data_IF_094338118018
#
_entry.id   IF_094338118018
#
_cell.length_a   1.000
_cell.length_b   1.000
_cell.length_c   1.000
_cell.angle_alpha   90.00
_cell.angle_beta   90.00
_cell.angle_gamma   90.00
#
_symmetry.space_group_name_H-M   'P 1'
#
loop_
_entity.id
_entity.type
_entity.pdbx_description
1 polymer ?
#
# COMPACT_ATOMS: atom_id res chain seq x y z
N UNK A 1 0.23 12.80 -9.56
CA UNK A 1 -0.11 11.44 -10.67
C UNK A 1 0.71 11.43 -11.46
N UNK A 2 1.51 12.60 -11.54
CA UNK A 2 2.66 12.31 -13.02
C UNK A 2 3.87 12.14 -12.12
N UNK A 3 4.28 12.79 -11.00
CA UNK A 3 5.56 12.39 -10.25
C UNK A 3 5.32 10.35 -9.89
N UNK A 4 4.21 10.30 -9.73
CA UNK A 4 3.92 9.05 -9.11
C UNK A 4 4.64 7.86 -10.38
N UNK A 5 4.11 7.93 -11.48
CA UNK A 5 3.90 7.47 -12.80
C UNK A 5 5.90 7.77 -12.97
N UNK A 6 6.16 8.53 -12.82
CA UNK A 6 7.61 9.55 -13.03
C UNK A 6 8.13 8.44 -12.56
N UNK A 7 8.53 8.69 -11.38
CA UNK A 7 9.06 7.54 -9.95
C UNK A 7 9.46 6.27 -10.04
N UNK A 8 7.94 5.74 -10.50
CA UNK A 8 7.77 4.17 -10.66
C UNK A 8 8.56 3.87 -12.50
N UNK A 9 8.30 4.31 -12.95
CA UNK A 9 8.68 4.05 -14.78
C UNK A 9 9.57 4.32 -14.86
N UNK A 10 10.42 5.44 -14.20
CA UNK A 10 11.70 6.73 -14.75
C UNK A 10 12.96 6.22 -13.75
N UNK A 11 12.74 6.32 -12.18
CA UNK A 11 13.52 6.17 -11.42
C UNK A 11 13.74 4.82 -11.18
N UNK A 12 12.59 3.88 -10.75
CA UNK A 12 12.62 2.55 -10.39
C UNK A 12 12.76 1.70 -11.40
N UNK A 13 12.48 2.22 -13.08
CA UNK A 13 12.34 1.65 -14.03
C UNK A 13 10.99 0.37 -13.71
N UNK A 14 10.19 0.32 -13.40
CA UNK A 14 9.06 -0.68 -13.18
C UNK A 14 8.66 -0.69 -14.49
N UNK A 15 8.03 -1.29 -15.71
CA UNK A 15 7.36 -1.86 -16.39
C UNK A 15 5.96 -0.97 -16.60
N UNK A 16 6.02 0.03 -17.65
CA UNK A 16 4.68 0.75 -17.34
C UNK A 16 3.72 0.00 -17.88
N UNK A 17 3.20 -1.27 -18.74
CA UNK A 17 2.32 -1.93 -19.45
C UNK A 17 1.86 -3.36 -18.18
N UNK A 18 2.48 -3.08 -16.62
CA UNK A 18 2.13 -4.12 -15.60
C UNK A 18 1.34 -3.11 -14.80
N UNK A 19 1.63 -2.13 -14.99
CA UNK A 19 1.07 -0.91 -13.98
C UNK A 19 -0.66 -0.78 -13.98
N UNK A 20 -1.65 -1.28 -13.58
CA UNK A 20 -2.72 -1.06 -12.94
C UNK A 20 -3.12 0.24 -12.22
N UNK A 21 -3.65 1.15 -12.81
CA UNK A 21 -4.52 2.27 -11.84
C UNK A 21 -6.05 2.31 -11.83
N UNK A 22 -6.46 2.85 -10.30
CA UNK A 22 -8.04 3.60 -9.94
C UNK A 22 -8.01 4.53 -9.97
N UNK A 23 -9.76 4.66 -10.39
CA UNK A 23 -10.13 6.55 -9.82
C UNK A 23 -11.79 5.84 -9.62
N UNK A 24 -11.70 7.12 -8.80
CA UNK A 24 -13.13 6.61 -7.78
C UNK A 24 -14.30 7.05 -8.82
N UNK A 25 -15.32 6.18 -8.84
CA UNK A 25 -15.96 6.15 -9.91
C UNK A 25 -17.52 6.78 -8.99
N UNK A 26 -17.48 7.70 -7.96
CA UNK A 26 -18.05 8.46 -7.69
C UNK A 26 -19.14 7.73 -6.82
N UNK A 27 -20.06 8.42 -5.99
CA UNK A 27 -21.06 7.90 -4.94
C UNK A 27 -22.68 8.81 -4.76
N UNK A 28 -23.18 7.77 -5.74
CA UNK A 28 -24.97 8.48 -5.79
C UNK A 28 -25.38 8.60 -4.36
N UNK A 29 -25.21 8.00 -3.60
CA UNK A 29 -25.48 8.03 -2.46
C UNK A 29 -25.48 9.27 -1.24
N UNK A 30 -24.69 9.87 -2.06
CA UNK A 30 -23.41 11.03 -1.32
C UNK A 30 -23.66 12.53 -1.93
N UNK A 31 -24.29 12.00 -3.32
CA UNK A 31 -24.11 13.13 -4.37
C UNK A 31 -22.78 13.49 -4.91
N UNK A 32 -21.91 12.67 -4.42
CA UNK A 32 -20.27 12.80 -5.07
C UNK A 32 -20.26 12.60 -6.32
N UNK A 33 -19.24 12.91 -7.63
CA UNK A 33 -19.50 12.51 -9.00
C UNK A 33 -17.69 11.67 -9.25
N UNK A 34 -17.97 11.38 -10.08
CA UNK A 34 -16.84 10.64 -10.24
C UNK A 34 -15.85 11.13 -10.87
N UNK A 35 -14.30 10.97 -10.19
CA UNK A 35 -13.44 11.98 -10.39
C UNK A 35 -12.94 11.51 -11.75
N UNK A 36 -13.53 12.36 -12.34
CA UNK A 36 -13.05 12.58 -14.39
C UNK A 36 -11.77 13.19 -14.33
N UNK A 37 -11.21 14.00 -13.29
CA UNK A 37 -10.19 14.41 -13.58
C UNK A 37 -8.61 13.57 -13.07
N UNK A 38 -9.07 12.76 -12.26
CA UNK A 38 -8.32 12.13 -12.38
C UNK A 38 -7.94 10.49 -13.32
N UNK A 39 -9.26 9.98 -13.77
CA UNK A 39 -9.10 8.97 -14.80
C UNK A 39 -8.76 9.77 -16.21
N UNK A 40 -8.70 11.26 -16.30
CA UNK A 40 -8.09 12.21 -17.78
C UNK A 40 -6.72 11.95 -17.67
N UNK A 41 -6.12 12.34 -16.50
CA UNK A 41 -4.95 12.41 -16.06
C UNK A 41 -4.18 11.56 -16.71
N UNK A 42 -4.66 9.97 -16.13
CA UNK A 42 -4.56 8.84 -16.52
C UNK A 42 -4.27 8.28 -17.72
N UNK A 43 -5.28 8.82 -18.53
CA UNK A 43 -5.42 8.11 -19.97
C UNK A 43 -4.34 9.00 -20.54
N UNK A 44 -4.06 9.89 -20.46
CA UNK A 44 -2.52 10.56 -20.68
C UNK A 44 -1.00 10.15 -20.63
N UNK A 45 -1.45 9.30 -19.59
CA UNK A 45 -0.15 8.12 -19.36
C UNK A 45 0.23 7.16 -19.82
N UNK A 46 -1.12 6.38 -20.29
CA UNK A 46 -1.47 5.36 -21.09
C UNK A 46 -1.89 3.90 -19.90
N UNK A 47 -1.05 4.04 -18.70
CA UNK A 47 -1.76 2.24 -17.73
C UNK A 47 -3.09 1.76 -18.37
N UNK A 48 -2.88 0.67 -17.40
CA UNK A 48 -4.33 0.19 -17.40
C UNK A 48 -4.50 0.65 -16.60
N UNK A 49 -6.46 1.06 -16.88
CA UNK A 49 -7.09 2.23 -16.00
C UNK A 49 -8.48 1.62 -15.32
N UNK A 50 -9.07 1.15 -14.01
CA UNK A 50 -10.47 0.30 -13.81
C UNK A 50 -11.03 1.92 -13.04
N UNK A 51 -12.38 1.62 -12.85
CA UNK A 51 -13.59 2.57 -12.04
C UNK A 51 -13.09 1.54 -11.30
N UNK A 52 -13.47 2.62 -9.66
CA UNK A 52 -13.72 1.65 -8.84
C UNK A 52 -14.49 2.11 -7.88
N UNK A 53 -15.15 1.33 -6.91
CA UNK A 53 -16.56 2.15 -5.95
C UNK A 53 -15.88 2.77 -4.99
N UNK A 54 -16.73 3.36 -3.89
CA UNK A 54 -16.55 4.37 -2.43
C UNK A 54 -15.31 3.50 -1.91
N UNK A 55 -15.82 1.92 -1.31
CA UNK A 55 -15.09 1.08 -0.71
C UNK A 55 -13.77 0.87 -1.08
N UNK A 56 -13.18 1.43 -2.11
CA UNK A 56 -12.30 1.04 -2.39
C UNK A 56 -11.30 2.74 -3.06
N UNK A 57 -11.79 3.69 -3.68
CA UNK A 57 -11.41 4.55 -4.33
C UNK A 57 -12.04 5.81 -3.37
N UNK A 58 -12.38 5.61 -2.14
CA UNK A 58 -12.48 6.62 -1.40
C UNK A 58 -11.82 6.53 0.31
N UNK A 59 -10.39 7.28 0.48
CA UNK A 59 -10.21 7.53 1.39
C UNK A 59 -10.12 8.36 2.86
N UNK A 60 -10.28 8.14 4.14
CA UNK A 60 -10.99 8.58 5.29
C UNK A 60 -9.91 8.06 6.00
N UNK A 61 -9.96 9.01 7.00
CA UNK A 61 -8.85 9.07 8.38
C UNK A 61 -9.53 8.46 9.44
N UNK A 62 -10.82 8.20 9.24
CA UNK A 62 -11.55 7.37 10.37
C UNK A 62 -13.05 7.78 9.99
N UNK A 63 -13.66 7.26 11.55
CA UNK A 63 -15.53 7.55 11.00
C UNK A 63 -16.06 9.06 11.19
N UNK A 64 -14.78 10.22 11.44
CA UNK A 64 -14.65 11.66 10.95
C UNK A 64 -13.49 12.26 10.55
N UNK A 65 -13.04 13.54 9.95
CA UNK A 65 -12.22 14.20 9.52
C UNK A 65 -11.82 14.17 8.19
N UNK A 66 -10.73 14.16 7.69
CA UNK A 66 -10.26 14.43 6.38
C UNK A 66 -10.62 13.48 5.27
N UNK A 67 -11.29 13.71 4.32
CA UNK A 67 -11.22 12.15 3.43
C UNK A 67 -11.48 13.37 1.84
N UNK A 68 -11.61 12.02 1.11
CA UNK A 68 -11.40 12.48 -0.16
C UNK A 68 -11.19 11.22 -1.32
N UNK A 69 -11.46 11.49 -2.51
CA UNK A 69 -11.31 10.52 -3.77
C UNK A 69 -9.77 9.92 -3.55
N UNK A 70 -9.78 8.94 -3.90
CA UNK A 70 -8.34 8.43 -3.94
C UNK A 70 -8.03 7.74 -5.34
N UNK A 71 -6.95 7.51 -5.70
CA UNK A 71 -6.27 6.90 -6.82
C UNK A 71 -5.20 5.67 -6.00
N UNK A 72 -5.49 4.41 -6.52
CA UNK A 72 -4.38 3.22 -6.30
C UNK A 72 -3.72 2.53 -7.33
N UNK A 73 -2.30 2.41 -7.00
CA UNK A 73 -1.73 2.01 -8.28
C UNK A 73 -1.31 0.53 -7.60
N UNK A 74 -1.93 -0.26 -8.48
CA UNK A 74 -1.30 -2.19 -8.21
C UNK A 74 -0.05 -1.78 -9.29
N UNK A 75 0.46 -3.20 -9.49
CA UNK A 75 1.74 -4.03 -10.19
C UNK A 75 1.51 -5.20 -10.17
N UNK A 76 1.65 -5.81 -11.80
CA UNK A 76 1.41 -6.98 -11.95
C UNK A 76 2.97 -7.80 -12.07
N UNK A 77 3.05 -8.67 -10.75
CA UNK A 77 4.68 -8.93 -11.34
C UNK A 77 5.00 -10.05 -12.34
N UNK A 78 6.69 -9.98 -12.59
CA UNK A 78 6.58 -10.73 -14.37
C UNK A 78 6.55 -12.18 -13.80
N UNK A 79 7.10 -12.95 -12.75
CA UNK A 79 7.04 -13.41 -12.22
C UNK A 79 5.65 -14.67 -11.32
N UNK A 80 4.81 -13.49 -11.20
CA UNK A 80 3.49 -14.02 -10.68
C UNK A 80 2.19 -14.64 -12.23
N UNK A 81 2.35 -15.96 -12.73
CA UNK A 81 1.73 -16.17 -13.52
C UNK A 81 0.20 -16.20 -12.97
N UNK A 82 -0.28 -16.43 -11.60
CA UNK A 82 -1.83 -15.90 -11.54
C UNK A 82 -2.19 -14.33 -11.97
N UNK A 83 -1.32 -13.50 -12.36
CA UNK A 83 -2.09 -12.11 -12.75
C UNK A 83 -2.49 -11.19 -11.62
N UNK A 84 -2.21 -11.70 -10.35
CA UNK A 84 -2.09 -10.83 -9.14
C UNK A 84 -2.09 -9.19 -8.98
N UNK A 85 -2.28 -8.54 -9.04
CA UNK A 85 -1.79 -7.26 -8.93
C UNK A 85 -1.12 -6.98 -7.42
N UNK A 86 -0.28 -6.71 -7.00
CA UNK A 86 -0.11 -6.36 -5.46
C UNK A 86 -0.52 -4.76 -5.53
N UNK A 87 -1.29 -4.31 -4.77
CA UNK A 87 -1.46 -2.45 -4.23
C UNK A 87 -0.03 -2.17 -4.00
N UNK A 88 0.83 -1.32 -4.38
CA UNK A 88 1.96 -0.38 -4.37
C UNK A 88 1.79 1.06 -3.78
N UNK A 89 0.53 2.12 -3.99
CA UNK A 89 0.59 3.03 -3.71
C UNK A 89 -0.81 3.37 -3.76
N UNK A 90 -1.24 4.10 -2.89
CA UNK A 90 -2.45 4.85 -2.79
C UNK A 90 -2.05 6.20 -2.71
N UNK A 91 -3.04 7.23 -3.47
CA UNK A 91 -3.09 9.06 -3.98
C UNK A 91 -4.29 9.38 -2.98
N UNK A 92 -4.12 9.94 -2.57
CA UNK A 92 -5.33 10.42 -2.28
C UNK A 92 -5.89 11.82 -2.21
N UNK A 93 -6.97 12.23 -2.86
CA UNK A 93 -6.88 13.74 -2.64
C UNK A 93 -7.92 14.19 -2.21
N UNK A 94 -7.22 14.73 -1.03
CA UNK A 94 -8.06 15.27 0.42
C UNK A 94 -8.82 16.56 -0.31
N UNK A 95 -9.93 16.44 0.18
CA UNK A 95 -11.24 17.55 -0.57
C UNK A 95 -12.29 17.87 0.06
N UNK A 96 -13.35 16.86 1.11
CA UNK A 96 -13.71 17.04 2.02
C UNK A 96 -13.61 16.72 3.77
N UNK A 97 -14.15 17.42 4.36
CA UNK A 97 -14.17 17.39 5.81
C UNK A 97 -15.56 16.16 6.35
N UNK A 98 -15.65 15.14 6.80
CA UNK A 98 -16.20 14.06 7.44
C UNK A 98 -17.27 14.84 8.88
N UNK A 99 -17.35 15.49 9.12
CA UNK A 99 -18.39 15.75 10.16
C UNK A 99 -18.53 15.18 10.99
N UNK A 100 -19.50 14.14 10.55
CA UNK A 100 -20.18 12.84 11.17
C UNK A 100 -21.67 12.52 10.05
N UNK A 101 -21.71 11.26 10.06
CA UNK A 101 -23.07 10.76 9.11
C UNK A 101 -22.88 11.39 7.69
N UNK A 102 -21.50 10.80 7.86
CA UNK A 102 -21.49 11.02 5.75
C UNK A 102 -21.80 12.63 5.73
N UNK A 103 -22.08 13.58 6.68
CA UNK A 103 -21.94 15.28 6.09
C UNK A 103 -20.29 15.45 5.61
N UNK A 104 -20.46 15.34 4.46
CA UNK A 104 -19.20 16.02 3.68
C UNK A 104 -19.11 17.07 3.50
N UNK A 105 -18.31 18.62 4.10
CA UNK A 105 -18.20 19.55 3.82
C UNK A 105 -16.64 20.07 2.86
N UNK A 106 -17.06 20.24 2.13
CA UNK A 106 -16.00 20.74 0.68
C UNK A 106 -14.77 21.68 1.92
N UNK A 107 -13.33 21.17 1.21
CA UNK A 107 -12.46 22.14 2.07
C UNK A 107 -11.78 23.55 1.29
N UNK A 108 -11.66 24.49 1.81
CA UNK A 108 -11.66 25.77 1.52
C UNK A 108 -9.87 25.16 0.80
N UNK A 109 -8.99 24.68 1.27
CA UNK A 109 -7.80 24.68 0.77
C UNK A 109 -7.88 22.32 0.36
N UNK A 110 -7.60 22.64 -0.66
CA UNK A 110 -7.34 20.55 -0.94
C UNK A 110 -5.76 20.28 -1.08
N UNK A 111 -5.50 19.24 -0.51
CA UNK A 111 -4.45 18.45 0.10
C UNK A 111 -4.34 17.51 -0.84
N UNK A 112 -3.30 16.74 -0.99
CA UNK A 112 -2.46 15.24 -1.52
C UNK A 112 -1.65 14.38 -0.29
N UNK A 113 -2.02 13.52 -0.05
CA UNK A 113 -1.78 12.24 0.38
C UNK A 113 -1.59 11.24 -0.08
N UNK A 114 -0.25 10.51 0.21
CA UNK A 114 0.10 9.54 -0.54
C UNK A 114 1.00 8.13 0.01
N UNK A 115 0.71 7.06 0.03
CA UNK A 115 0.62 6.19 0.81
C UNK A 115 1.46 5.17 -0.02
N UNK A 116 3.00 4.98 -0.07
CA UNK A 116 3.64 3.49 -0.61
C UNK A 116 3.93 2.74 0.50
N UNK A 117 4.17 1.90 0.18
CA UNK A 117 4.44 0.54 1.54
C UNK A 117 5.69 0.24 0.92
N UNK A 118 6.85 0.60 1.65
CA UNK A 118 8.06 0.11 1.21
C UNK A 118 8.63 -1.22 1.09
N UNK A 119 7.93 -2.28 1.68
CA UNK A 119 8.19 -3.35 1.72
C UNK A 119 8.07 -3.94 0.27
N UNK A 120 6.37 -3.59 0.16
CA UNK A 120 6.39 -4.02 -0.70
C UNK A 120 6.59 -3.39 -2.36
N UNK A 121 7.21 -2.03 -2.58
CA UNK A 121 7.94 -1.70 -3.33
C UNK A 121 9.54 -2.44 -3.37
N UNK A 122 9.88 -2.89 -2.08
CA UNK A 122 11.41 -3.28 -1.83
C UNK A 122 11.68 -4.41 -2.48
N UNK A 123 10.57 -5.66 -2.63
CA UNK A 123 10.22 -7.13 -3.07
C UNK A 123 9.70 -6.68 -4.43
N UNK A 124 9.13 -6.04 -5.31
CA UNK A 124 9.34 -5.68 -6.65
C UNK A 124 10.84 -5.31 -7.12
N UNK A 125 11.32 -4.45 -6.61
CA UNK A 125 12.79 -3.98 -7.00
C UNK A 125 13.84 -4.60 -6.98
N UNK A 126 13.55 -6.24 -5.81
CA UNK A 126 14.48 -7.21 -5.46
C UNK A 126 13.83 -8.51 -5.83
N UNK A 127 12.84 -8.55 -7.10
CA UNK A 127 12.23 -9.79 -7.30
C UNK A 127 11.86 -10.74 -6.56
N UNK A 128 11.81 -10.18 -5.52
CA UNK A 128 10.80 -11.26 -4.15
C UNK A 128 9.18 -11.47 -4.56
N UNK A 129 8.95 -12.09 -4.00
CA UNK A 129 7.65 -13.06 -4.75
C UNK A 129 6.80 -12.28 -3.17
N UNK A 130 7.48 -12.08 -1.78
CA UNK A 130 7.07 -11.98 -0.61
C UNK A 130 7.75 -10.38 -0.23
N UNK A 131 7.20 -9.69 0.19
CA UNK A 131 7.41 -8.95 1.16
C UNK A 131 7.92 -9.31 2.57
N UNK A 132 8.22 -10.21 2.57
CA UNK A 132 8.96 -11.31 3.69
C UNK A 132 9.96 -11.84 3.38
N UNK A 133 10.34 -11.69 1.76
CA UNK A 133 11.27 -11.99 1.49
C UNK A 133 12.60 -11.14 0.70
N UNK A 134 12.43 -10.03 1.33
CA UNK A 134 13.42 -8.70 0.89
C UNK A 134 14.57 -8.57 1.89
N UNK A 135 15.53 -8.00 1.34
CA UNK A 135 16.67 -8.24 2.58
C UNK A 135 16.72 -7.53 4.06
N UNK A 136 15.95 -6.61 4.48
CA UNK A 136 15.34 -6.01 5.57
C UNK A 136 14.92 -7.36 6.61
N UNK A 137 14.12 -8.46 6.12
CA UNK A 137 13.83 -9.37 7.13
C UNK A 137 14.95 -10.12 6.91
N UNK A 138 15.82 -10.79 5.56
CA UNK A 138 16.43 -11.82 6.26
C UNK A 138 17.72 -11.20 7.15
N UNK A 139 18.16 -10.28 7.15
CA UNK A 139 18.94 -10.55 8.62
C UNK A 139 18.67 -10.68 9.77
N UNK A 140 17.04 -10.40 10.49
CA UNK A 140 16.20 -10.36 11.38
C UNK A 140 15.81 -12.44 11.09
N UNK A 141 15.84 -13.07 10.17
CA UNK A 141 15.30 -14.62 10.48
C UNK A 141 16.80 -15.39 10.26
N UNK A 142 17.89 -14.72 10.23
CA UNK A 142 19.37 -15.25 10.18
C UNK A 142 20.10 -14.99 11.73
N UNK A 143 19.09 -14.02 12.36
CA UNK A 143 19.48 -13.71 13.74
C UNK A 143 18.42 -14.55 14.55
N UNK A 144 17.38 -15.18 14.14
CA UNK A 144 16.33 -15.81 14.75
C UNK A 144 17.22 -16.95 14.74
N UNK A 145 17.42 -17.58 13.67
CA UNK A 145 18.20 -18.91 13.07
C UNK A 145 19.52 -19.23 14.07
N UNK A 146 20.24 -18.17 14.53
CA UNK A 146 21.57 -17.92 14.92
C UNK A 146 21.11 -18.17 16.69
N UNK A 147 19.83 -18.04 17.48
CA UNK A 147 19.28 -17.80 18.33
C UNK A 147 18.77 -19.18 18.89
N UNK A 148 17.68 -19.63 18.02
CA UNK A 148 16.60 -20.83 17.92
C UNK A 148 17.56 -22.41 17.10
N UNK A 149 18.54 -22.34 16.74
CA UNK A 149 18.95 -23.30 15.86
C UNK A 149 18.06 -24.20 15.71
N UNK A 150 16.95 -23.66 14.85
CA UNK A 150 15.78 -24.34 13.80
C UNK A 150 16.33 -23.81 12.33
N UNK A 151 16.91 -25.10 12.08
CA UNK A 151 17.17 -25.30 10.89
C UNK A 151 16.37 -25.55 9.68
N UNK A 152 15.53 -25.75 9.40
CA UNK A 152 14.60 -25.27 8.93
C UNK A 152 14.18 -23.86 7.87
N UNK A 153 14.37 -24.04 6.95
CA UNK A 153 14.15 -22.28 6.31
C UNK A 153 13.69 -21.44 6.43
N UNK A 154 13.36 -20.37 6.40
CA UNK A 154 12.61 -19.28 6.27
C UNK A 154 11.94 -19.26 5.24
N UNK A 155 12.23 -19.96 3.54
CA UNK A 155 11.88 -20.14 2.85
C UNK A 155 10.59 -20.66 2.58
N UNK A 156 10.10 -20.57 1.41
CA UNK A 156 9.18 -20.96 0.68
C UNK A 156 9.84 -22.31 0.51
N UNK A 157 8.89 -24.19 0.85
CA UNK A 157 7.08 -23.70 0.85
C UNK A 157 6.90 -23.43 2.32
N UNK A 158 5.79 -22.18 2.17
CA UNK A 158 5.54 -22.01 3.60
C UNK A 158 4.75 -22.90 4.74
N UNK A 159 5.45 -23.15 5.58
CA UNK A 159 4.66 -24.12 6.73
C UNK A 159 4.45 -23.42 7.52
N UNK A 160 4.40 -23.97 9.03
CA UNK A 160 4.25 -23.68 10.54
C UNK A 160 5.87 -22.99 11.17
N UNK A 161 7.02 -23.66 10.55
CA UNK A 161 8.32 -22.98 10.77
C UNK A 161 8.32 -21.41 10.42
N UNK A 162 8.64 -21.37 8.48
CA UNK A 162 8.61 -19.99 8.04
C UNK A 162 7.66 -18.96 8.33
N UNK A 163 6.09 -19.44 8.57
CA UNK A 163 5.01 -18.52 8.99
C UNK A 163 5.49 -18.53 10.49
N UNK A 164 5.95 -18.97 11.49
CA UNK A 164 6.46 -18.76 12.67
C UNK A 164 7.85 -17.40 13.02
N UNK A 165 8.80 -17.63 11.60
CA UNK A 165 9.58 -16.77 11.53
C UNK A 165 9.45 -15.32 11.25
N UNK A 166 8.21 -15.36 10.08
CA UNK A 166 7.85 -14.01 9.66
C UNK A 166 6.93 -13.39 10.40
N UNK A 167 6.07 -14.10 11.77
CA UNK A 167 5.64 -13.61 13.32
C UNK A 167 7.16 -12.93 13.99
N UNK A 168 7.84 -13.39 13.97
CA UNK A 168 9.14 -13.16 15.12
C UNK A 168 9.28 -12.18 14.82
N UNK A 169 9.65 -11.73 13.33
CA UNK A 169 10.61 -10.90 12.67
C UNK A 169 9.53 -9.48 12.66
N UNK A 170 8.28 -9.71 12.03
CA UNK A 170 7.57 -8.67 12.34
C UNK A 170 6.92 -8.10 14.04
N UNK A 171 7.05 -8.74 14.97
CA UNK A 171 7.03 -8.60 15.90
C UNK A 171 7.64 -7.90 16.77
N UNK A 172 9.21 -8.73 16.33
CA UNK A 172 10.22 -7.68 17.00
C UNK A 172 10.53 -6.48 16.01
N UNK A 173 10.26 -6.23 14.66
CA UNK A 173 10.29 -4.84 14.36
C UNK A 173 8.91 -3.85 14.87
N UNK A 174 7.92 -4.30 15.17
CA UNK A 174 6.34 -3.85 15.52
C UNK A 174 7.12 -2.93 17.32
N UNK A 175 7.66 -3.87 18.25
CA UNK A 175 7.93 -4.01 19.32
C UNK A 175 9.07 -2.73 19.39
N UNK A 176 9.87 -2.95 18.85
CA UNK A 176 11.11 -2.17 18.73
C UNK A 176 11.44 -0.82 18.45
N UNK A 177 10.61 -0.69 17.58
CA UNK A 177 9.91 0.84 17.00
C UNK A 177 9.10 1.69 18.22
N UNK A 178 7.59 0.49 19.11
CA UNK A 178 6.93 1.19 19.80
C UNK A 178 7.83 1.42 20.87
N UNK A 179 8.56 0.46 21.35
CA UNK A 179 9.56 1.18 22.55
C UNK A 179 10.67 1.88 22.23
N UNK A 180 10.91 2.23 21.26
CA UNK A 180 11.98 3.09 21.26
C UNK A 180 10.79 4.59 21.36
N UNK A 181 9.85 4.90 20.56
CA UNK A 181 8.71 5.49 20.59
C UNK A 181 8.60 5.86 22.16
N UNK A 182 8.22 5.24 23.31
CA UNK A 182 8.38 5.41 24.70
C UNK A 182 7.29 4.37 24.66
N UNK A 183 6.40 3.60 24.31
CA UNK A 183 5.62 2.76 24.53
C UNK A 183 5.84 1.50 25.90
N UNK A 184 5.28 1.18 26.79
CA UNK A 184 5.63 0.58 28.02
C UNK A 184 4.60 -0.95 27.53
N UNK A 185 5.00 -1.77 28.26
CA UNK A 185 4.28 -2.90 28.72
C UNK A 185 3.26 -2.72 29.81
N UNK A 186 2.00 -2.22 29.92
CA UNK A 186 1.23 -2.58 30.86
C UNK A 186 0.21 -3.36 30.40
N UNK A 187 -1.22 -3.61 31.51
CA UNK A 187 -2.19 -4.10 30.87
C UNK A 187 -3.40 -3.17 31.00
N UNK A 188 -3.06 -1.65 30.19
CA UNK A 188 -3.90 -1.05 29.90
C UNK A 188 -2.82 0.36 29.51
#
# INVERSE_FOLDING_TARGET
IEWAWELLTKVYGLQAQRICVTYFGGDENNGIAPDYECRDIWLHLHPSLLVMPRQENFWEMGDTGLCGPCSKIYYVREEDQSGIAVELWSLAFIQYDNKSHDSLKPLHAKFVDTRMILERLTSLLQHKMSSYDIDTFLHIYENIYMTTAVTEKYCQPINTISEAYRVVADHIRALSFAIADGATFGEK
#
